data_IF_721800190306
#
_entry.id   IF_721800190306
#
_cell.length_a   1.000
_cell.length_b   1.000
_cell.length_c   1.000
_cell.angle_alpha   90.00
_cell.angle_beta   90.00
_cell.angle_gamma   90.00
#
_symmetry.space_group_name_H-M   'P 1'
#
loop_
_entity.id
_entity.type
_entity.pdbx_description
1 polymer ?
#
# COMPACT_ATOMS: atom_id res chain seq x y z
N UNK A 1 68.29 45.69 -3.87
CA UNK A 1 67.10 46.65 -2.88
C UNK A 1 65.91 46.53 -2.46
N UNK A 2 65.30 45.62 -1.54
CA UNK A 2 63.52 45.69 -1.47
C UNK A 2 63.69 46.85 -0.56
N UNK A 3 62.18 47.37 -0.34
CA UNK A 3 61.40 47.80 0.63
C UNK A 3 60.32 48.43 -0.62
N UNK A 4 59.11 47.87 0.05
CA UNK A 4 57.98 48.16 0.96
C UNK A 4 57.17 49.58 0.48
N UNK A 5 55.79 50.04 0.55
CA UNK A 5 54.93 50.10 1.22
C UNK A 5 54.52 51.61 0.90
N UNK A 6 52.99 50.80 0.78
CA UNK A 6 52.15 52.21 1.48
C UNK A 6 51.51 53.38 0.75
N UNK A 7 50.35 53.57 0.12
CA UNK A 7 49.33 54.66 0.09
C UNK A 7 48.18 53.88 -0.14
N UNK A 8 47.54 54.59 0.86
CA UNK A 8 46.05 54.80 1.59
C UNK A 8 45.05 53.79 1.08
N UNK A 9 44.24 53.44 1.97
CA UNK A 9 42.74 52.98 2.37
C UNK A 9 41.88 54.03 1.50
N UNK A 10 40.91 53.60 0.53
CA UNK A 10 39.81 54.54 0.54
C UNK A 10 38.65 53.50 0.87
N UNK A 11 37.81 54.03 2.02
CA UNK A 11 36.77 53.32 2.89
C UNK A 11 35.62 53.41 1.87
N UNK A 12 35.12 52.39 1.11
CA UNK A 12 33.33 52.25 1.01
C UNK A 12 32.72 50.88 1.48
N UNK A 13 32.29 51.70 2.21
CA UNK A 13 31.10 50.72 3.12
C UNK A 13 29.91 50.64 2.38
N UNK A 14 29.17 49.59 3.10
CA UNK A 14 27.72 49.36 2.96
C UNK A 14 27.42 49.15 1.60
N UNK A 15 27.44 47.92 0.79
CA UNK A 15 26.44 46.88 0.27
C UNK A 15 26.16 45.48 0.46
N UNK A 16 26.68 45.04 1.95
CA UNK A 16 26.44 43.22 2.05
C UNK A 16 25.15 43.00 2.53
N UNK A 17 24.75 44.12 3.34
CA UNK A 17 22.94 43.87 4.18
C UNK A 17 21.85 43.81 2.93
N UNK A 18 21.86 43.52 2.16
CA UNK A 18 20.53 43.80 1.10
C UNK A 18 20.67 42.59 0.56
N UNK A 19 21.63 41.26 0.07
CA UNK A 19 21.78 40.50 -0.43
C UNK A 19 21.51 39.33 0.27
N UNK A 20 21.90 39.34 1.96
CA UNK A 20 21.26 38.35 3.22
C UNK A 20 20.01 38.37 3.38
N UNK A 21 19.42 39.79 2.86
CA UNK A 21 17.69 39.38 3.74
C UNK A 21 16.71 39.06 2.71
N UNK A 22 17.52 38.54 1.35
CA UNK A 22 16.78 37.85 0.32
C UNK A 22 16.94 36.35 0.30
N UNK A 23 17.75 36.16 1.25
CA UNK A 23 18.25 34.92 1.05
C UNK A 23 17.24 33.98 2.36
N UNK A 24 17.42 34.69 3.90
CA UNK A 24 16.17 33.87 4.64
C UNK A 24 15.03 34.22 4.47
N UNK A 25 14.34 34.90 3.05
CA UNK A 25 12.79 35.14 2.99
C UNK A 25 12.34 33.80 2.13
N UNK A 26 13.47 33.62 1.31
CA UNK A 26 13.01 32.18 0.38
C UNK A 26 13.08 30.90 0.84
N UNK A 27 14.00 30.84 2.17
CA UNK A 27 14.06 29.43 2.62
C UNK A 27 12.86 29.76 3.92
N UNK A 28 12.22 29.91 4.39
CA UNK A 28 10.72 29.95 4.79
C UNK A 28 9.95 29.79 3.98
N UNK A 29 9.75 29.72 2.97
CA UNK A 29 8.88 29.68 1.96
C UNK A 29 8.21 27.91 1.30
N UNK A 30 9.65 27.17 1.32
CA UNK A 30 9.53 25.79 0.89
C UNK A 30 9.10 24.82 1.91
N UNK A 31 8.98 24.82 3.61
CA UNK A 31 8.38 23.51 4.39
C UNK A 31 7.17 23.93 4.65
N UNK A 32 5.89 24.45 3.48
CA UNK A 32 4.64 24.39 3.98
C UNK A 32 3.93 23.44 2.64
N UNK A 33 5.21 22.63 2.38
CA UNK A 33 3.83 21.19 1.63
C UNK A 33 4.28 20.61 2.08
N UNK A 34 4.43 19.96 3.30
CA UNK A 34 4.13 18.97 4.04
C UNK A 34 2.92 18.63 4.06
N UNK A 35 1.99 18.63 3.04
CA UNK A 35 0.55 17.92 2.65
C UNK A 35 0.29 16.66 3.56
N UNK A 36 0.00 16.82 4.83
CA UNK A 36 -0.34 15.75 5.53
C UNK A 36 -2.04 15.49 4.84
N UNK A 37 -1.54 14.49 3.89
CA UNK A 37 -2.64 13.86 3.35
C UNK A 37 -3.60 13.33 4.78
N UNK A 38 -5.04 14.09 5.35
CA UNK A 38 -5.83 13.98 6.26
C UNK A 38 -6.54 12.77 4.96
N UNK A 39 -6.35 11.72 4.93
CA UNK A 39 -6.76 10.79 4.65
C UNK A 39 -8.35 10.08 5.44
N UNK A 40 -9.00 10.88 4.88
CA UNK A 40 -10.84 11.04 5.35
C UNK A 40 -10.59 9.42 5.35
N UNK A 41 -10.94 9.22 6.70
CA UNK A 41 -11.76 7.63 6.99
C UNK A 41 -12.99 7.74 6.31
N UNK A 42 -13.28 7.68 5.55
CA UNK A 42 -13.89 7.32 4.87
C UNK A 42 -15.10 6.47 5.65
N UNK A 43 -16.18 6.84 5.60
CA UNK A 43 -17.64 5.93 6.04
C UNK A 43 -17.22 4.72 4.93
N UNK A 44 -18.31 3.64 5.14
CA UNK A 44 -18.47 2.58 4.42
C UNK A 44 -19.05 2.56 3.35
N UNK A 45 -18.60 2.60 1.98
CA UNK A 45 -19.67 3.14 0.74
C UNK A 45 -19.69 2.07 0.51
N UNK A 46 -20.32 2.05 -0.92
CA UNK A 46 -20.99 0.97 -1.82
C UNK A 46 -20.31 -0.33 -1.69
N UNK A 47 -20.74 -0.97 -1.66
CA UNK A 47 -20.42 -2.73 -2.06
C UNK A 47 -20.48 -3.26 -3.00
N UNK A 48 -19.15 -3.72 -3.78
CA UNK A 48 -18.73 -4.13 -5.30
C UNK A 48 -19.40 -5.35 -5.31
N UNK A 49 -19.78 -5.54 -6.63
CA UNK A 49 -20.01 -6.95 -6.60
C UNK A 49 -18.34 -8.09 -7.22
N UNK A 50 -18.52 -9.11 -6.67
CA UNK A 50 -17.30 -9.77 -6.79
C UNK A 50 -17.61 -11.57 -7.18
N UNK A 51 -16.66 -12.34 -8.04
CA UNK A 51 -16.93 -13.37 -7.68
C UNK A 51 -15.90 -14.35 -7.04
N UNK A 52 -16.16 -15.51 -6.39
CA UNK A 52 -15.02 -16.24 -5.94
C UNK A 52 -14.43 -16.85 -6.75
N UNK A 53 -13.74 -17.01 -7.38
CA UNK A 53 -13.00 -17.70 -8.68
C UNK A 53 -12.67 -19.26 -8.24
N UNK A 54 -12.57 -20.42 -8.82
CA UNK A 54 -12.26 -21.42 -8.08
C UNK A 54 -10.29 -21.80 -8.66
N UNK A 55 -9.90 -22.40 -8.07
CA UNK A 55 -8.45 -22.63 -8.64
C UNK A 55 -8.15 -23.19 -9.91
N UNK A 56 -8.94 -23.51 -10.36
CA UNK A 56 -8.90 -23.89 -11.64
C UNK A 56 -9.41 -23.27 -13.22
N UNK A 57 -10.04 -21.57 -12.65
CA UNK A 57 -10.41 -20.98 -13.41
C UNK A 57 -9.45 -19.54 -13.21
N UNK A 58 -8.69 -19.97 -12.31
CA UNK A 58 -7.64 -18.60 -12.09
C UNK A 58 -6.54 -18.27 -13.34
N UNK A 59 -6.06 -17.45 -13.62
CA UNK A 59 -5.19 -17.06 -15.04
C UNK A 59 -3.49 -18.03 -14.11
N UNK A 60 -3.12 -18.55 -15.20
CA UNK A 60 -2.04 -19.90 -14.82
C UNK A 60 -1.17 -18.90 -14.23
N UNK A 61 -0.46 -17.78 -14.79
CA UNK A 61 0.83 -16.84 -14.23
C UNK A 61 0.28 -16.50 -13.00
N UNK A 62 -0.74 -16.14 -12.97
CA UNK A 62 -1.44 -15.35 -11.33
C UNK A 62 -1.43 -16.32 -10.54
N UNK A 63 -1.83 -17.92 -10.78
CA UNK A 63 -2.09 -18.96 -9.93
C UNK A 63 -0.65 -19.43 -9.30
N UNK A 64 0.71 -19.87 -10.70
CA UNK A 64 2.05 -19.29 -10.60
C UNK A 64 2.75 -18.67 -9.36
N UNK A 65 2.73 -17.28 -9.00
CA UNK A 65 2.69 -16.19 -8.05
C UNK A 65 1.85 -17.00 -6.98
N UNK A 66 0.83 -17.12 -6.64
CA UNK A 66 -0.04 -17.43 -5.21
C UNK A 66 0.57 -18.78 -5.16
N UNK A 67 0.82 -19.34 -5.82
CA UNK A 67 1.77 -20.96 -4.98
C UNK A 67 3.12 -20.61 -4.83
N UNK A 68 4.16 -19.77 -5.41
CA UNK A 68 5.19 -19.25 -4.80
C UNK A 68 5.01 -18.58 -3.33
N UNK A 69 4.10 -17.88 -3.26
CA UNK A 69 3.96 -16.77 -1.62
C UNK A 69 2.97 -17.73 -0.61
N UNK A 70 2.16 -18.51 -0.90
CA UNK A 70 1.65 -18.79 -0.03
C UNK A 70 1.41 -20.17 1.14
N UNK A 71 3.08 -20.13 1.40
CA UNK A 71 3.45 -20.69 2.55
C UNK A 71 3.61 -19.42 3.50
N UNK A 72 3.78 -18.41 2.92
CA UNK A 72 3.68 -16.71 4.06
C UNK A 72 2.21 -16.47 3.97
N UNK A 73 1.49 -15.68 4.90
CA UNK A 73 0.55 -14.49 4.83
C UNK A 73 0.74 -13.44 3.10
N UNK A 74 0.05 -13.53 2.22
CA UNK A 74 0.26 -12.39 1.24
C UNK A 74 -1.23 -12.19 0.79
N UNK A 75 -1.17 -10.33 0.08
CA UNK A 75 -2.02 -10.00 -0.52
C UNK A 75 -1.36 -9.57 -1.71
N UNK A 76 -2.01 -9.86 -3.14
CA UNK A 76 -1.62 -9.58 -4.32
C UNK A 76 -3.25 -9.04 -5.22
N UNK A 77 -2.91 -8.08 -5.91
CA UNK A 77 -3.80 -8.25 -7.68
C UNK A 77 -3.15 -8.23 -8.34
N UNK A 78 -3.84 -8.50 -9.56
CA UNK A 78 -3.68 -9.34 -10.65
C UNK A 78 -4.98 -9.08 -11.74
N UNK A 79 -4.78 -7.68 -12.60
CA UNK A 79 -5.38 -6.97 -13.80
C UNK A 79 -5.35 -8.07 -15.05
N UNK A 80 -6.28 -8.51 -15.68
CA UNK A 80 -6.41 -9.45 -16.98
C UNK A 80 -7.77 -8.68 -17.79
N UNK A 81 -7.55 -7.94 -18.71
CA UNK A 81 -8.52 -7.28 -19.68
C UNK A 81 -9.41 -6.53 -18.63
N UNK A 82 -10.72 -6.16 -18.56
CA UNK A 82 -11.92 -5.58 -17.20
C UNK A 82 -11.53 -6.58 -16.45
N UNK A 83 -11.04 -7.09 -15.49
CA UNK A 83 -11.04 -7.62 -14.82
C UNK A 83 -9.77 -7.49 -14.13
N UNK A 84 -10.11 -7.67 -12.26
CA UNK A 84 -9.19 -7.58 -11.51
C UNK A 84 -9.53 -8.60 -10.17
N UNK A 85 -8.52 -9.38 -10.32
CA UNK A 85 -8.70 -10.15 -9.09
C UNK A 85 -7.80 -10.02 -8.23
N UNK A 86 -8.23 -10.26 -7.45
CA UNK A 86 -7.70 -10.23 -5.42
C UNK A 86 -7.12 -11.08 -5.15
N UNK A 87 -6.05 -11.55 -4.64
CA UNK A 87 -5.71 -13.13 -3.48
C UNK A 87 -5.40 -12.33 -2.25
N UNK A 88 -5.73 -13.40 -1.43
CA UNK A 88 -5.33 -13.50 0.12
C UNK A 88 -5.29 -14.39 0.53
N UNK A 89 -3.68 -14.90 0.95
CA UNK A 89 -3.59 -15.54 1.46
C UNK A 89 -2.94 -15.81 2.98
N UNK A 90 -3.45 -16.54 4.34
CA UNK A 90 -2.60 -16.58 5.33
C UNK A 90 -1.51 -17.50 5.78
N UNK A 91 -0.52 -17.87 5.05
CA UNK A 91 0.02 -18.84 5.23
C UNK A 91 -0.29 -20.25 5.93
N UNK A 92 1.28 -20.59 6.23
CA UNK A 92 0.89 -22.05 6.49
C UNK A 92 -0.01 -21.90 8.05
N UNK A 93 -0.56 -23.05 8.15
CA UNK A 93 -1.68 -23.73 9.53
C UNK A 93 -1.11 -25.04 9.91
N UNK A 94 -1.26 -24.61 11.11
CA UNK A 94 -0.63 -26.58 11.67
C UNK A 94 -1.61 -27.36 11.48
N UNK A 95 -3.19 -27.77 11.85
CA UNK A 95 -3.99 -28.28 11.24
C UNK A 95 -4.29 -27.53 9.51
N UNK A 96 -5.63 -28.62 9.05
CA UNK A 96 -6.87 -28.45 8.28
C UNK A 96 -7.77 -27.96 8.91
N UNK A 97 -8.58 -27.27 8.55
CA UNK A 97 -9.95 -26.64 9.02
C UNK A 97 -10.56 -25.69 8.58
N UNK A 98 -9.00 -24.99 8.49
CA UNK A 98 -9.06 -23.35 8.31
C UNK A 98 -10.21 -23.06 6.84
N UNK A 99 -10.39 -21.84 6.34
CA UNK A 99 -11.44 -21.48 4.96
C UNK A 99 -10.80 -19.95 5.63
N UNK A 100 -10.77 -19.29 4.19
CA UNK A 100 -10.83 -18.16 4.39
C UNK A 100 -12.18 -17.30 3.57
N UNK A 101 -12.84 -16.81 4.41
CA UNK A 101 -14.67 -15.59 4.46
C UNK A 101 -14.09 -14.08 3.68
N UNK A 102 -14.48 -13.72 3.09
CA UNK A 102 -14.82 -12.76 2.40
C UNK A 102 -15.97 -11.87 3.65
N UNK A 103 -15.19 -10.77 4.14
CA UNK A 103 -16.11 -9.89 4.88
C UNK A 103 -17.12 -8.91 4.55
N UNK A 104 -16.58 -8.44 3.00
CA UNK A 104 -17.07 -7.16 2.87
C UNK A 104 -15.75 -6.68 1.23
N UNK A 105 -16.40 -6.55 0.38
CA UNK A 105 -15.89 -5.75 -0.96
C UNK A 105 -16.45 -4.46 -0.89
N UNK A 106 -15.88 -3.10 -0.89
CA UNK A 106 -16.65 -2.33 -0.84
C UNK A 106 -15.74 -0.83 -1.01
N UNK A 107 -16.10 -0.03 -0.93
CA UNK A 107 -15.57 1.34 -1.25
C UNK A 107 -15.37 2.27 0.02
N UNK A 108 -14.42 2.77 -0.03
CA UNK A 108 -13.88 3.61 1.41
C UNK A 108 -13.24 4.85 1.08
N UNK A 109 -13.70 6.29 1.01
CA UNK A 109 -12.91 7.45 0.24
C UNK A 109 -12.87 6.87 -1.29
N UNK A 110 -12.01 7.26 -0.93
CA UNK A 110 -11.03 7.73 -3.01
C UNK A 110 -10.31 5.95 -3.04
N UNK A 111 -10.68 4.60 -2.31
CA UNK A 111 -10.02 3.34 -2.14
C UNK A 111 -11.80 2.45 -2.39
N UNK A 112 -11.01 1.19 -2.55
CA UNK A 112 -11.56 -0.35 -2.56
C UNK A 112 -11.01 -0.81 -1.06
N UNK A 113 -11.74 -1.09 0.02
CA UNK A 113 -11.62 -2.23 1.11
C UNK A 113 -12.13 -3.76 0.70
N UNK A 114 -10.96 -4.34 0.42
CA UNK A 114 -11.44 -5.71 0.33
C UNK A 114 -11.25 -6.79 1.52
N UNK A 115 -11.80 -6.86 2.41
CA UNK A 115 -11.77 -7.35 3.93
C UNK A 115 -12.12 -8.83 4.10
N UNK A 116 -11.00 -9.66 4.62
CA UNK A 116 -11.15 -11.11 5.07
C UNK A 116 -11.17 -11.42 5.95
N UNK A 117 -11.23 -12.75 6.75
CA UNK A 117 -11.13 -13.30 8.17
C UNK A 117 -10.46 -14.88 7.91
N UNK A 118 -10.01 -15.25 8.73
CA UNK A 118 -9.63 -16.47 8.86
C UNK A 118 -10.12 -17.01 9.88
N UNK A 119 -11.29 -18.34 8.89
CA UNK A 119 -12.09 -19.08 9.94
C UNK A 119 -11.16 -19.96 10.43
N UNK A 120 -11.07 -20.51 11.28
CA UNK A 120 -10.64 -21.92 12.25
C UNK A 120 -11.77 -23.13 11.98
N UNK A 121 -10.86 -23.93 12.46
CA UNK A 121 -11.97 -25.23 12.16
C UNK A 121 -13.04 -24.99 13.20
N UNK A 122 -14.37 -25.75 13.00
CA UNK A 122 -15.44 -25.48 13.83
C UNK A 122 -15.31 -26.44 14.97
N UNK A 123 -15.72 -25.93 16.14
CA UNK A 123 -15.63 -26.71 17.74
C UNK A 123 -16.19 -28.13 17.60
N UNK A 124 -15.83 -28.93 17.55
CA UNK A 124 -16.06 -30.32 17.40
C UNK A 124 -15.55 -31.18 16.06
N UNK A 125 -15.10 -30.29 15.19
CA UNK A 125 -14.69 -30.67 13.86
C UNK A 125 -13.21 -31.47 13.98
N UNK A 126 -13.26 -32.95 13.00
CA UNK A 126 -11.97 -33.42 13.31
C UNK A 126 -11.08 -32.72 12.40
N UNK A 127 -9.78 -32.45 13.58
CA UNK A 127 -9.08 -31.59 12.17
C UNK A 127 -7.77 -32.62 12.13
N UNK A 128 -7.10 -32.77 11.28
CA UNK A 128 -5.58 -33.40 11.18
C UNK A 128 -4.52 -32.46 11.48
N UNK A 129 -3.27 -33.02 11.81
CA UNK A 129 -1.63 -32.55 11.87
C UNK A 129 -1.26 -31.78 10.63
N UNK A 130 -2.11 -32.05 9.33
CA UNK A 130 -1.61 -31.91 8.35
C UNK A 130 -1.74 -30.13 7.88
N UNK A 131 -0.11 -29.43 7.47
CA UNK A 131 -0.50 -28.26 7.54
C UNK A 131 -1.26 -27.98 6.21
N UNK A 132 -1.82 -26.55 6.60
CA UNK A 132 -2.63 -26.11 5.58
C UNK A 132 -2.12 -25.17 5.05
N UNK A 133 -2.77 -24.36 3.76
CA UNK A 133 -2.27 -23.18 3.43
C UNK A 133 -3.47 -22.66 2.40
N UNK A 134 -4.62 -21.72 3.47
CA UNK A 134 -5.63 -21.41 2.90
C UNK A 134 -5.81 -19.89 2.39
N UNK A 135 -6.38 -20.22 1.02
CA UNK A 135 -6.49 -18.72 0.44
C UNK A 135 -7.61 -18.42 -0.40
N UNK A 136 -7.86 -17.60 -0.89
CA UNK A 136 -8.92 -17.30 -1.57
C UNK A 136 -8.66 -16.22 -2.54
N UNK A 137 -9.19 -16.23 -3.56
CA UNK A 137 -9.25 -15.61 -4.94
C UNK A 137 -10.54 -14.88 -5.57
N UNK A 138 -10.79 -14.02 -5.39
CA UNK A 138 -12.16 -13.26 -5.73
C UNK A 138 -11.55 -12.69 -7.45
N UNK A 139 -12.21 -12.29 -8.20
CA UNK A 139 -12.62 -11.62 -9.83
C UNK A 139 -13.38 -10.19 -9.21
N UNK A 140 -13.62 -9.47 -9.96
CA UNK A 140 -14.53 -8.02 -9.85
C UNK A 140 -14.02 -7.56 -10.81
N UNK A 141 -14.98 -6.44 -11.90
CA UNK A 141 -14.36 -5.62 -12.72
C UNK A 141 -13.34 -4.52 -12.30
N UNK A 142 -12.34 -4.31 -13.10
CA UNK A 142 -11.57 -3.27 -13.06
C UNK A 142 -11.83 -2.01 -12.80
N UNK A 143 -11.27 -1.30 -11.52
CA UNK A 143 -11.65 -0.09 -11.27
C UNK A 143 -9.70 0.84 -11.09
N UNK A 144 -10.19 1.64 -11.41
CA UNK A 144 -9.26 2.63 -11.50
C UNK A 144 -9.13 3.32 -9.91
N UNK A 145 -9.14 2.54 -8.94
CA UNK A 145 -9.12 2.88 -7.53
C UNK A 145 -7.90 1.86 -6.64
N UNK A 146 -7.44 2.63 -5.59
CA UNK A 146 -6.51 1.90 -4.79
C UNK A 146 -7.41 0.73 -3.88
N UNK A 147 -6.93 -0.64 -4.55
CA UNK A 147 -7.23 -1.58 -3.06
C UNK A 147 -6.27 -2.04 -1.92
N UNK A 148 -7.30 -1.45 -0.82
CA UNK A 148 -6.27 -1.95 0.60
C UNK A 148 -7.18 -3.00 1.06
N UNK A 149 -6.53 -3.78 1.29
CA UNK A 149 -6.66 -5.29 1.93
C UNK A 149 -6.86 -5.36 3.43
N UNK A 150 -7.83 -5.82 3.94
CA UNK A 150 -7.67 -5.88 5.80
C UNK A 150 -7.98 -6.92 5.90
N UNK A 151 -7.24 -8.39 6.35
CA UNK A 151 -7.23 -9.46 7.44
C UNK A 151 -7.05 -9.39 8.54
#
# INVERSE_FOLDING_TARGET
>A
MLRNGVCAVRNKGYRVGRLLTMVVLFSFGMCLFSGCGTEKEGKRGKDLDYTVVPTEECPADFLAEINKKKINPFQMTYEDGEYCYLAVGYGEQETNGFSVRVLGLYEKGDGVVFETNLLGPEKGQEVSQKKSMPYLVVKMKKLEKKIEFWS
#
